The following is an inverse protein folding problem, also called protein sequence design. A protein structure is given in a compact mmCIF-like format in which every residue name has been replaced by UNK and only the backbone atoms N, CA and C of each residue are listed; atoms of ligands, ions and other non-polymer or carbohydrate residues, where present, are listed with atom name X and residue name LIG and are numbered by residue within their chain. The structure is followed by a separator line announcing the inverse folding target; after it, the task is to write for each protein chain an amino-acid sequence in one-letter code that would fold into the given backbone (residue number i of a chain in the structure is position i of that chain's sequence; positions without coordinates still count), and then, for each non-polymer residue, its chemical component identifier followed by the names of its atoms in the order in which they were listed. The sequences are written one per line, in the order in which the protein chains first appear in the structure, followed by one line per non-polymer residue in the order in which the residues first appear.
data_IF_559276232714
#
_entry.id   IF_559276232714
#
_cell.length_a   1.000
_cell.length_b   1.000
_cell.length_c   1.000
_cell.angle_alpha   90.00
_cell.angle_beta   90.00
_cell.angle_gamma   90.00
#
_symmetry.space_group_name_H-M   'P 1'
#
loop_
_entity.id
_entity.type
_entity.pdbx_description
1 polymer ?
#
# COMPACT_ATOMS: atom_id res chain seq x y z
N UNK A 1 52.40 20.04 50.18
CA UNK A 1 50.86 19.51 50.33
C UNK A 1 51.02 18.50 48.45
N UNK A 2 51.19 17.38 49.29
CA UNK A 2 51.13 16.06 49.12
C UNK A 2 49.69 16.11 48.12
N UNK A 3 49.49 16.03 46.65
CA UNK A 3 48.43 15.68 46.04
C UNK A 3 47.94 14.19 45.63
N UNK A 4 46.65 13.90 46.74
CA UNK A 4 46.55 12.45 46.97
C UNK A 4 45.96 12.22 45.44
N UNK A 5 46.31 11.13 44.71
CA UNK A 5 46.41 10.65 44.16
C UNK A 5 44.77 9.54 44.17
N UNK A 6 43.55 9.82 43.96
CA UNK A 6 42.43 9.12 43.87
C UNK A 6 42.38 7.89 43.42
N UNK A 7 42.71 7.11 43.96
CA UNK A 7 43.28 5.47 44.07
C UNK A 7 41.59 5.29 43.22
N UNK A 8 41.02 5.22 42.10
CA UNK A 8 40.27 4.64 41.39
C UNK A 8 40.25 2.86 41.88
N UNK A 9 38.52 2.77 42.90
CA UNK A 9 38.81 1.18 43.26
C UNK A 9 38.11 0.36 41.70
N UNK A 10 38.49 -0.56 41.84
CA UNK A 10 38.14 -1.68 40.80
C UNK A 10 36.62 -1.90 41.26
N UNK A 11 35.81 -1.93 42.40
CA UNK A 11 34.23 -1.55 42.22
C UNK A 11 33.87 -0.82 40.97
N UNK A 12 34.31 0.42 41.67
CA UNK A 12 34.03 1.95 40.70
C UNK A 12 34.25 2.16 39.37
N UNK A 13 34.79 1.28 38.86
CA UNK A 13 35.75 1.00 37.44
C UNK A 13 34.83 0.42 36.72
N UNK A 14 34.35 -0.97 37.55
CA UNK A 14 33.18 -1.41 37.05
C UNK A 14 32.05 -1.11 37.07
N UNK A 15 31.62 -0.58 37.82
CA UNK A 15 30.04 0.33 38.01
C UNK A 15 30.00 1.34 36.77
N UNK A 16 30.96 2.22 36.28
CA UNK A 16 31.32 3.15 35.26
C UNK A 16 30.84 2.46 34.02
N UNK A 17 31.45 1.26 34.07
CA UNK A 17 31.99 0.52 32.80
C UNK A 17 30.30 0.18 32.33
N UNK A 18 29.62 -0.15 33.79
CA UNK A 18 28.18 -1.09 33.39
C UNK A 18 27.43 0.07 32.89
N UNK A 19 27.37 1.48 34.11
CA UNK A 19 26.75 2.37 33.57
C UNK A 19 27.04 3.03 31.89
N UNK A 20 28.44 2.92 31.49
CA UNK A 20 28.11 3.12 30.08
C UNK A 20 27.79 1.83 29.31
N UNK A 21 27.53 1.17 29.63
CA UNK A 21 27.76 -0.10 28.80
C UNK A 21 26.08 0.24 28.71
N UNK A 22 24.94 0.43 29.76
CA UNK A 22 23.52 0.59 30.18
C UNK A 22 23.42 1.90 28.93
N UNK A 23 23.92 2.98 28.95
CA UNK A 23 23.36 4.00 28.44
C UNK A 23 23.93 4.42 26.99
N UNK A 24 24.60 3.55 26.41
CA UNK A 24 25.28 3.04 25.15
C UNK A 24 24.22 1.92 24.21
N UNK A 25 23.90 1.36 25.27
CA UNK A 25 22.80 0.77 25.05
C UNK A 25 21.17 1.45 24.14
N UNK A 26 20.72 1.93 25.33
CA UNK A 26 19.56 2.49 25.47
C UNK A 26 19.67 3.95 24.12
N UNK A 27 20.77 4.73 24.07
CA UNK A 27 21.27 4.76 23.31
C UNK A 27 21.42 4.50 21.85
N UNK A 28 22.14 3.22 21.46
CA UNK A 28 21.51 3.15 20.45
C UNK A 28 20.44 2.09 20.17
N UNK A 29 19.34 2.20 20.85
CA UNK A 29 18.45 2.08 20.61
C UNK A 29 17.45 3.75 20.24
N UNK A 30 17.57 4.81 20.63
CA UNK A 30 17.42 5.79 20.63
C UNK A 30 17.60 6.14 19.10
N UNK A 31 18.86 6.49 18.90
CA UNK A 31 19.21 6.56 17.53
C UNK A 31 19.37 5.49 15.93
N UNK A 32 19.76 4.00 16.86
CA UNK A 32 19.45 3.27 15.94
C UNK A 32 17.54 3.10 15.13
N UNK A 33 16.77 3.80 15.75
CA UNK A 33 15.09 4.05 15.46
C UNK A 33 15.40 4.86 14.12
N UNK A 34 15.16 3.72 12.84
CA UNK A 34 14.92 4.13 11.36
C UNK A 34 15.09 5.67 11.01
N UNK A 35 15.95 5.52 10.20
CA UNK A 35 16.05 6.41 8.86
C UNK A 35 14.85 6.27 7.85
N UNK A 36 13.67 6.49 8.72
CA UNK A 36 12.68 6.60 7.82
C UNK A 36 12.90 7.47 6.69
N UNK A 37 13.20 6.88 5.56
CA UNK A 37 13.34 7.40 4.19
C UNK A 37 12.46 7.88 4.27
N UNK A 38 12.14 9.33 3.57
CA UNK A 38 11.10 10.49 3.81
C UNK A 38 11.43 10.92 2.24
N UNK A 39 10.09 10.87 1.11
CA UNK A 39 10.12 11.39 0.02
C UNK A 39 8.95 12.14 -0.66
N UNK A 40 9.25 12.98 -1.27
CA UNK A 40 8.07 14.01 -1.87
C UNK A 40 7.58 13.66 -3.20
N UNK A 41 5.99 13.69 -3.46
CA UNK A 41 5.26 14.02 -4.72
C UNK A 41 4.14 14.99 -4.66
N UNK A 42 4.67 15.38 -6.01
CA UNK A 42 3.44 16.33 -6.20
C UNK A 42 2.46 17.26 -4.68
N UNK A 43 3.94 17.75 -3.64
CA UNK A 43 3.40 18.33 -2.55
C UNK A 43 2.85 17.12 -0.99
N UNK A 44 2.91 15.81 -1.64
CA UNK A 44 2.89 15.03 -0.30
C UNK A 44 3.59 14.58 0.09
N UNK A 45 3.91 14.12 1.31
CA UNK A 45 5.05 13.80 2.03
C UNK A 45 4.95 12.32 2.25
N UNK A 46 6.01 11.44 1.91
CA UNK A 46 5.35 10.21 2.04
C UNK A 46 6.97 9.61 2.91
N UNK A 47 6.34 8.64 3.67
CA UNK A 47 7.37 8.40 5.17
C UNK A 47 7.52 6.86 4.45
N UNK A 48 8.57 5.86 4.35
CA UNK A 48 8.59 4.80 4.01
C UNK A 48 9.08 3.97 5.38
N UNK A 49 7.87 2.86 5.51
CA UNK A 49 7.77 2.02 6.50
C UNK A 49 8.08 0.52 5.99
N UNK A 50 8.13 -0.45 7.24
CA UNK A 50 8.29 -1.72 7.23
C UNK A 50 7.21 -2.94 5.59
N UNK A 51 6.33 -1.86 5.92
CA UNK A 51 4.92 -2.25 5.13
C UNK A 51 4.57 -1.68 4.02
N UNK A 52 5.68 -0.55 3.95
CA UNK A 52 5.38 0.19 2.50
C UNK A 52 4.97 2.17 2.57
N UNK A 53 5.02 2.48 1.84
CA UNK A 53 4.46 4.25 1.94
C UNK A 53 3.76 4.54 2.89
N UNK A 54 3.71 5.68 3.59
CA UNK A 54 2.44 6.39 4.38
C UNK A 54 2.52 7.64 4.08
N UNK A 55 1.70 8.24 3.63
CA UNK A 55 0.92 9.72 3.18
C UNK A 55 -0.20 10.38 4.29
N UNK A 56 -0.64 11.23 4.50
CA UNK A 56 -1.05 11.90 4.79
C UNK A 56 -2.64 12.15 3.22
N UNK A 57 -3.66 11.58 3.21
CA UNK A 57 -4.69 12.25 1.95
C UNK A 57 -5.53 13.01 2.93
N UNK A 58 -6.11 14.24 2.67
CA UNK A 58 -7.34 15.24 3.17
C UNK A 58 -7.45 14.64 4.67
N UNK A 59 -5.68 14.41 5.24
CA UNK A 59 -5.96 15.01 7.32
C UNK A 59 -5.88 12.82 7.30
N UNK A 60 -6.41 12.20 7.27
CA UNK A 60 -6.19 10.81 6.99
C UNK A 60 -5.07 10.21 6.26
N UNK A 61 -4.47 9.04 7.69
CA UNK A 61 -3.57 8.52 6.82
C UNK A 61 -3.94 7.16 6.23
N UNK A 62 -3.32 7.29 4.79
CA UNK A 62 -3.42 6.20 3.76
C UNK A 62 -1.97 5.46 3.50
N UNK A 63 -1.95 4.16 3.34
CA UNK A 63 -1.03 3.26 3.38
C UNK A 63 -0.80 2.94 1.76
N UNK A 64 0.16 2.70 1.01
CA UNK A 64 0.27 2.52 -0.02
C UNK A 64 1.37 1.26 -0.15
N UNK A 65 1.83 0.25 -1.17
CA UNK A 65 2.88 -0.57 -1.48
C UNK A 65 3.89 0.15 -1.85
N UNK A 66 3.61 0.99 -3.11
CA UNK A 66 4.76 1.35 -3.81
C UNK A 66 4.57 3.32 -3.90
N UNK A 67 5.75 3.92 -3.80
CA UNK A 67 5.80 5.35 -4.24
C UNK A 67 5.34 5.86 -5.42
N UNK A 68 4.54 7.22 -5.83
CA UNK A 68 4.10 7.39 -6.69
C UNK A 68 5.18 7.20 -8.39
N UNK A 69 6.53 7.68 -7.89
CA UNK A 69 7.34 7.59 -8.54
C UNK A 69 7.76 6.35 -9.73
N UNK A 70 7.39 5.28 -8.69
CA UNK A 70 7.87 3.69 -8.92
C UNK A 70 6.41 3.54 -10.04
N UNK A 71 5.53 4.04 -10.23
CA UNK A 71 4.19 3.83 -10.67
C UNK A 71 3.75 4.93 -12.11
N UNK A 72 4.95 6.34 -12.56
CA UNK A 72 4.96 6.83 -13.53
C UNK A 72 4.19 6.17 -14.66
N UNK A 73 5.88 5.14 -15.04
CA UNK A 73 5.47 4.80 -16.21
C UNK A 73 4.33 3.62 -16.50
N UNK A 74 3.39 3.60 -15.78
CA UNK A 74 1.93 2.66 -15.54
C UNK A 74 1.26 3.68 -16.62
N UNK A 75 0.40 2.97 -17.40
CA UNK A 75 -0.68 3.97 -17.73
C UNK A 75 -1.85 3.69 -17.61
N UNK A 76 -2.53 4.48 -17.13
CA UNK A 76 -4.09 4.26 -17.16
C UNK A 76 -4.69 5.56 -17.33
N UNK A 77 -5.58 5.50 -18.36
CA UNK A 77 -6.68 6.20 -18.60
C UNK A 77 -7.73 7.59 -18.22
N UNK A 78 -8.00 8.27 -17.99
CA UNK A 78 -8.80 9.20 -17.23
C UNK A 78 -9.90 8.41 -17.17
N UNK A 79 -10.76 7.79 -18.59
CA UNK A 79 -12.02 7.55 -17.90
C UNK A 79 -12.01 5.71 -17.41
N UNK A 80 -11.30 5.43 -16.50
CA UNK A 80 -10.76 4.48 -15.90
C UNK A 80 -11.45 4.84 -14.68
N UNK A 81 -10.75 6.44 -14.15
CA UNK A 81 -11.45 6.45 -12.77
C UNK A 81 -12.92 7.54 -13.10
N UNK A 82 -13.08 7.80 -14.10
CA UNK A 82 -14.71 8.28 -14.43
C UNK A 82 -15.71 7.22 -14.16
N UNK A 83 -15.26 6.07 -14.50
CA UNK A 83 -15.98 5.11 -13.76
C UNK A 83 -16.58 4.51 -12.68
N UNK A 84 -15.35 5.12 -11.83
CA UNK A 84 -14.89 4.85 -10.39
C UNK A 84 -15.62 5.61 -9.65
N UNK A 85 -16.23 7.39 -10.02
CA UNK A 85 -17.12 7.75 -9.45
C UNK A 85 -18.42 7.37 -9.55
N UNK A 86 -19.10 6.27 -8.67
CA UNK A 86 -20.16 5.68 -8.58
C UNK A 86 -20.65 5.54 -7.02
N UNK A 87 -21.80 5.16 -6.66
CA UNK A 87 -22.13 4.13 -5.58
C UNK A 87 -21.86 3.16 -5.05
N UNK A 88 -21.03 1.83 -6.38
CA UNK A 88 -21.46 0.78 -5.64
C UNK A 88 -20.47 0.65 -7.10
N UNK A 89 -19.48 -0.75 -6.85
CA UNK A 89 -18.98 -0.94 -8.19
C UNK A 89 -18.61 -3.05 -7.70
N UNK A 90 -18.15 -3.65 -8.73
CA UNK A 90 -17.62 -4.92 -8.60
C UNK A 90 -16.30 -4.79 -8.48
N UNK A 91 -15.12 -5.66 -7.54
CA UNK A 91 -13.86 -5.62 -7.64
C UNK A 91 -13.61 -7.41 -8.24
N UNK A 92 -13.29 -8.05 -9.22
CA UNK A 92 -13.03 -9.41 -9.09
C UNK A 92 -11.47 -9.58 -9.75
N UNK A 93 -11.52 -10.98 -9.14
CA UNK A 93 -9.85 -11.49 -9.91
C UNK A 93 -9.80 -12.56 -10.60
N UNK A 94 -8.76 -13.03 -11.59
CA UNK A 94 -8.43 -14.27 -11.70
C UNK A 94 -7.33 -14.90 -10.62
N UNK A 95 -7.81 -15.80 -9.87
CA UNK A 95 -6.99 -16.41 -8.71
C UNK A 95 -5.68 -16.52 -9.61
N UNK A 96 -4.85 -16.25 -8.78
CA UNK A 96 -3.80 -16.95 -9.08
C UNK A 96 -3.10 -17.31 -7.39
N UNK A 97 -1.56 -17.62 -7.96
CA UNK A 97 -0.73 -18.28 -6.65
C UNK A 97 -0.34 -18.01 -5.43
N UNK A 98 -0.71 -16.50 -5.39
CA UNK A 98 -0.33 -15.66 -4.24
C UNK A 98 -1.78 -15.13 -3.49
N UNK A 99 -2.39 -15.54 -2.93
CA UNK A 99 -4.01 -15.12 -2.19
C UNK A 99 -3.35 -13.50 -1.55
N UNK A 100 -2.35 -13.58 -0.81
CA UNK A 100 -2.08 -12.64 0.38
C UNK A 100 -2.40 -11.27 -0.63
N UNK A 101 -1.51 -11.28 -1.49
CA UNK A 101 -1.76 -10.30 -2.59
C UNK A 101 -2.69 -9.51 -2.93
N UNK A 102 -4.22 -10.38 -3.26
CA UNK A 102 -5.73 -10.05 -3.59
C UNK A 102 -6.32 -9.44 -2.39
N UNK A 103 -5.40 -10.32 -1.36
CA UNK A 103 -6.32 -9.63 0.14
C UNK A 103 -6.26 -8.53 0.38
N UNK A 104 -4.92 -8.37 0.44
CA UNK A 104 -4.07 -6.86 0.29
C UNK A 104 -4.67 -5.74 -0.67
N UNK A 105 -4.89 -6.33 -1.76
CA UNK A 105 -5.65 -5.24 -2.60
C UNK A 105 -6.98 -5.25 -2.44
N UNK A 106 -7.85 -5.82 -2.18
CA UNK A 106 -9.33 -5.86 -1.49
C UNK A 106 -9.31 -5.50 -0.60
N UNK A 107 -8.79 -5.53 0.90
CA UNK A 107 -8.83 -4.65 1.89
C UNK A 107 -8.42 -3.19 1.55
N UNK A 108 -6.92 -2.89 1.01
CA UNK A 108 -6.89 -1.61 0.89
C UNK A 108 -8.23 -0.47 -0.20
N UNK A 109 -8.40 -1.34 -1.50
CA UNK A 109 -9.28 -0.82 -2.22
C UNK A 109 -10.43 -0.46 -1.69
N UNK A 110 -11.06 -1.30 -1.26
CA UNK A 110 -12.42 -1.35 -0.65
C UNK A 110 -12.31 -0.27 0.63
N UNK A 111 -11.30 -0.42 1.63
CA UNK A 111 -11.56 0.84 2.80
C UNK A 111 -11.51 2.06 1.80
N UNK A 112 -10.20 2.10 1.09
CA UNK A 112 -10.23 3.36 0.42
C UNK A 112 -11.21 4.26 0.07
N UNK A 113 -11.87 3.07 -1.13
CA UNK A 113 -13.18 3.56 -1.60
C UNK A 113 -14.31 3.91 -1.29
N UNK A 114 -14.31 3.07 -0.30
CA UNK A 114 -15.53 3.64 0.94
C UNK A 114 -15.44 4.61 1.98
N UNK A 115 -14.53 4.77 2.24
CA UNK A 115 -13.90 5.61 3.47
C UNK A 115 -14.12 7.19 2.55
N UNK A 116 -13.44 7.08 1.36
CA UNK A 116 -12.56 8.20 1.31
C UNK A 116 -14.07 8.50 -0.30
N UNK A 117 -14.31 8.00 -0.89
CA UNK A 117 -15.02 8.39 -2.04
C UNK A 117 -16.82 7.35 -2.36
N UNK A 118 -17.19 6.98 -0.89
CA UNK A 118 -18.49 6.47 -0.29
C UNK A 118 -18.70 5.54 -1.82
N UNK A 119 -17.88 4.86 -2.28
CA UNK A 119 -18.11 3.79 -3.48
C UNK A 119 -18.16 2.30 -1.98
N UNK A 120 -19.29 2.08 -2.07
CA UNK A 120 -19.57 0.33 -2.02
C UNK A 120 -18.92 -0.73 -2.86
N UNK A 121 -18.47 -1.11 -2.43
CA UNK A 121 -17.20 -2.21 -3.67
C UNK A 121 -17.90 -3.57 -2.52
N UNK A 122 -18.27 -4.65 -4.15
CA UNK A 122 -18.65 -5.97 -4.05
C UNK A 122 -17.28 -6.92 -4.79
N UNK A 123 -16.88 -7.87 -3.74
CA UNK A 123 -15.94 -9.02 -4.22
C UNK A 123 -16.22 -10.14 -4.72
N UNK A 124 -15.76 -10.09 -6.09
CA UNK A 124 -16.50 -11.50 -6.69
C UNK A 124 -14.74 -12.20 -7.04
N UNK A 125 -15.06 -13.38 -7.82
CA UNK A 125 -14.24 -14.48 -8.79
C UNK A 125 -14.54 -14.27 -10.20
N UNK A 126 -13.55 -14.34 -11.28
CA UNK A 126 -14.16 -14.60 -12.16
C UNK A 126 -14.38 -15.99 -12.98
N UNK A 127 -13.71 -17.20 -12.09
CA UNK A 127 -14.37 -18.51 -11.79
C UNK A 127 -14.25 -18.95 -10.81
N UNK A 128 -14.65 -20.16 -10.24
CA UNK A 128 -15.34 -21.18 -9.41
C UNK A 128 -13.77 -21.53 -8.84
N UNK A 129 -13.40 -21.19 -7.35
CA UNK A 129 -12.55 -21.54 -6.67
C UNK A 129 -12.79 -22.05 -5.13
N UNK A 130 -11.46 -22.85 -4.82
CA UNK A 130 -11.49 -23.16 -3.34
C UNK A 130 -11.46 -22.02 -2.39
N UNK A 131 -10.65 -21.26 -3.04
CA UNK A 131 -10.39 -20.09 -2.33
C UNK A 131 -10.91 -19.10 -1.52
N UNK A 132 -12.05 -19.11 -2.03
CA UNK A 132 -12.73 -18.05 -1.68
C UNK A 132 -14.38 -18.27 -2.39
N UNK A 133 -15.14 -17.85 -1.21
CA UNK A 133 -16.78 -18.56 -1.54
C UNK A 133 -17.46 -17.44 -2.29
N UNK A 134 -16.93 -16.33 -3.27
CA UNK A 134 -17.08 -15.05 -3.82
C UNK A 134 -18.48 -15.02 -4.77
N UNK A 135 -19.09 -14.55 -5.28
CA UNK A 135 -19.82 -14.75 -6.16
C UNK A 135 -19.33 -14.87 -8.09
N UNK A 136 -19.44 -15.57 -8.37
CA UNK A 136 -18.72 -15.03 -9.81
C UNK A 136 -19.37 -14.34 -10.42
N UNK A 137 -18.36 -12.88 -10.97
CA UNK A 137 -18.88 -11.81 -11.48
C UNK A 137 -17.20 -11.23 -12.35
N UNK A 138 -18.09 -11.32 -14.24
CA UNK A 138 -17.20 -10.71 -15.09
C UNK A 138 -17.94 -9.67 -15.45
N UNK A 139 -17.47 -9.35 -16.69
CA UNK A 139 -17.62 -7.98 -17.45
C UNK A 139 -19.13 -7.89 -18.04
N UNK A 140 -20.25 -9.25 -18.20
CA UNK A 140 -21.30 -9.15 -18.19
C UNK A 140 -22.26 -8.90 -17.44
N UNK A 141 -21.65 -8.39 -15.96
CA UNK A 141 -22.88 -8.19 -15.05
C UNK A 141 -22.28 -6.43 -14.59
N UNK A 142 -21.29 -6.26 -15.82
CA UNK A 142 -20.95 -4.64 -15.23
C UNK A 142 -22.06 -3.91 -16.06
N UNK A 143 -22.64 -2.66 -15.67
CA UNK A 143 -23.43 -1.56 -15.88
C UNK A 143 -22.55 -0.51 -15.95
N UNK A 144 -23.27 0.64 -16.37
CA UNK A 144 -22.91 2.48 -16.27
C UNK A 144 -23.15 2.57 -14.59
N UNK A 145 -23.47 2.00 -14.13
CA UNK A 145 -24.17 2.35 -13.18
C UNK A 145 -23.54 1.41 -11.66
N UNK A 146 -23.18 0.18 -12.07
CA UNK A 146 -22.25 -0.37 -11.07
C UNK A 146 -21.33 -1.20 -11.88
N UNK A 147 -19.86 -0.24 -12.33
CA UNK A 147 -19.01 -1.19 -13.18
C UNK A 147 -18.30 -2.21 -12.36
N UNK A 148 -17.92 -3.04 -13.07
CA UNK A 148 -16.54 -4.07 -12.87
C UNK A 148 -15.40 -3.53 -12.95
N UNK A 149 -14.66 -3.74 -11.99
CA UNK A 149 -12.89 -4.00 -11.77
C UNK A 149 -12.83 -5.02 -12.11
N UNK A 150 -11.90 -5.65 -13.34
CA UNK A 150 -11.63 -7.12 -13.10
C UNK A 150 -10.07 -6.95 -13.43
N UNK A 151 -9.62 -7.75 -12.75
CA UNK A 151 -8.32 -8.27 -12.72
C UNK A 151 -8.32 -9.29 -13.50
N UNK A 152 -7.00 -9.63 -14.33
CA UNK A 152 -6.60 -10.90 -14.86
C UNK A 152 -5.70 -10.90 -15.25
N UNK A 153 -4.40 -11.98 -15.64
CA UNK A 153 -3.28 -12.34 -15.79
C UNK A 153 -2.99 -11.66 -17.24
N UNK A 154 -2.13 -11.17 -18.10
CA UNK A 154 -1.24 -11.47 -18.83
C UNK A 154 -0.19 -10.94 -19.50
N UNK A 155 0.22 -11.08 -20.97
CA UNK A 155 1.58 -11.02 -21.18
C UNK A 155 2.02 -9.49 -20.95
N UNK A 156 1.61 -8.73 -20.79
CA UNK A 156 1.74 -6.88 -20.52
C UNK A 156 0.64 -6.38 -19.68
N UNK A 157 1.29 -5.49 -18.69
CA UNK A 157 0.71 -4.66 -17.67
C UNK A 157 -0.20 -3.27 -18.03
N UNK A 158 -1.52 -3.08 -18.24
CA UNK A 158 -2.30 -2.27 -19.24
C UNK A 158 -3.98 -2.02 -17.81
N UNK A 159 -4.09 -0.85 -18.29
CA UNK A 159 -5.64 -0.50 -17.44
C UNK A 159 -6.53 0.14 -18.55
N UNK A 160 -7.35 -0.45 -19.01
CA UNK A 160 -8.13 -0.22 -19.84
C UNK A 160 -10.14 -0.56 -19.38
N UNK A 161 -10.92 0.46 -19.77
CA UNK A 161 -12.50 0.98 -19.99
C UNK A 161 -12.72 -0.27 -21.30
N UNK A 162 -13.17 -0.67 -21.25
CA UNK A 162 -14.44 -1.79 -22.16
C UNK A 162 -15.75 -1.46 -21.51
N UNK A 163 -17.17 -0.70 -22.43
CA UNK A 163 -18.24 -0.58 -22.02
C UNK A 163 -17.74 -0.17 -20.05
N UNK A 164 -18.80 -0.74 -19.52
CA UNK A 164 -19.26 -0.98 -17.88
C UNK A 164 -18.05 -1.41 -17.45
N UNK A 165 -17.14 -2.30 -17.70
CA UNK A 165 -15.94 -3.43 -17.37
C UNK A 165 -14.58 -2.54 -17.81
N UNK A 166 -13.94 -2.08 -16.15
CA UNK A 166 -12.53 -1.35 -16.07
C UNK A 166 -11.58 -3.50 -16.34
N UNK A 167 -10.73 -2.84 -17.04
CA UNK A 167 -10.01 -4.30 -17.58
C UNK A 167 -8.33 -3.92 -16.77
N UNK A 168 -8.38 -4.74 -15.85
CA UNK A 168 -6.78 -4.50 -15.23
C UNK A 168 -6.26 -5.73 -15.79
N UNK A 169 -5.05 -5.61 -16.56
CA UNK A 169 -3.73 -6.97 -17.03
C UNK A 169 -2.89 -6.63 -16.87
N UNK A 170 -2.20 -8.10 -16.30
CA UNK A 170 -0.83 -8.04 -15.41
C UNK A 170 -0.13 -9.03 -15.66
N UNK A 171 1.22 -9.27 -15.11
CA UNK A 171 1.92 -10.50 -15.63
C UNK A 171 1.65 -11.24 -14.04
N UNK A 172 1.45 -10.42 -13.17
CA UNK A 172 1.38 -11.09 -11.31
C UNK A 172 0.57 -10.13 -10.55
N UNK A 173 0.25 -10.79 -9.79
CA UNK A 173 -0.32 -9.97 -8.38
C UNK A 173 0.20 -8.92 -7.70
N UNK A 174 1.58 -8.76 -7.98
CA UNK A 174 2.54 -8.14 -7.30
C UNK A 174 1.56 -6.43 -8.07
N UNK A 175 1.88 -7.00 -9.37
CA UNK A 175 1.78 -5.86 -10.69
C UNK A 175 0.15 -5.03 -10.81
N UNK A 176 -0.55 -6.15 -9.82
CA UNK A 176 -2.27 -5.97 -9.60
C UNK A 176 -2.34 -4.92 -8.50
N UNK A 177 -1.48 -4.77 -7.90
CA UNK A 177 -1.50 -4.05 -6.50
C UNK A 177 -0.46 -3.03 -6.91
N UNK A 178 0.34 -2.70 -7.55
CA UNK A 178 0.58 -1.54 -8.33
C UNK A 178 -0.19 -1.03 -8.93
N UNK A 179 -1.09 -1.53 -9.95
CA UNK A 179 -2.14 -0.96 -10.64
C UNK A 179 -3.10 -0.56 -9.87
N UNK A 180 -3.20 -0.82 -8.72
CA UNK A 180 -4.57 -0.61 -7.47
C UNK A 180 -3.98 0.98 -6.94
N UNK A 181 -2.76 0.81 -6.52
CA UNK A 181 -2.20 1.76 -6.06
C UNK A 181 -2.13 3.19 -6.69
N UNK A 182 -1.86 3.14 -8.11
CA UNK A 182 -1.97 3.84 -8.89
C UNK A 182 -3.40 4.48 -9.28
N UNK A 183 -4.17 3.57 -9.26
CA UNK A 183 -5.78 3.75 -9.46
C UNK A 183 -6.04 5.05 -8.30
N UNK A 184 -5.97 4.68 -7.02
CA UNK A 184 -6.21 5.41 -5.56
C UNK A 184 -5.53 6.50 -5.93
N UNK A 185 -4.28 6.55 -6.04
CA UNK A 185 -3.49 7.97 -6.56
C UNK A 185 -3.98 9.15 -7.35
N UNK A 186 -4.43 8.28 -8.26
CA UNK A 186 -5.36 9.28 -9.46
C UNK A 186 -6.54 9.76 -8.75
N UNK A 187 -7.28 8.82 -7.62
CA UNK A 187 -8.34 9.31 -7.31
C UNK A 187 -8.53 10.37 -6.27
N UNK A 188 -7.51 10.28 -5.29
CA UNK A 188 -6.89 11.31 -4.37
C UNK A 188 -5.78 12.47 -5.14
N UNK A 189 -6.12 12.43 -6.54
CA UNK A 189 -5.11 13.81 -6.96
C UNK A 189 -3.68 13.65 -6.58
N UNK A 190 -3.09 12.71 -6.58
CA UNK A 190 -2.07 12.55 -5.82
C UNK A 190 -1.04 12.90 -7.52
N UNK A 191 -1.60 12.16 -8.40
CA UNK A 191 -1.09 11.77 -9.83
C UNK A 191 -1.90 12.16 -10.89
#
# INVERSE_FOLDING_TARGET
MAKESRLWNKKTIITALIVILMVSSTAGFIFGRDSSTSAKYNGYNFVRTNNGWITKLDGTEAMFQFHPTELEELSISSDVIEKLDVSQAYLTFEIGNNLQYIDIIRFQFITAMQDNFGTYIMSGVINETDAYTFPIIDCINATTETPVMKFVFANETKVYADGGCIIAEAQSEIEFLAITDKILYMMFGVM
#
